data_IF_344600012836
#
_entry.id   IF_344600012836
#
_cell.length_a   1.000
_cell.length_b   1.000
_cell.length_c   1.000
_cell.angle_alpha   90.00
_cell.angle_beta   90.00
_cell.angle_gamma   90.00
#
_symmetry.space_group_name_H-M   'P 1'
#
loop_
_entity.id
_entity.type
_entity.pdbx_description
1 polymer ?
#
# COMPACT_ATOMS: atom_id res chain seq x y z
N UNK A 1 14.88 30.94 -3.16
CA UNK A 1 14.33 30.82 -1.77
C UNK A 1 13.45 29.69 -1.64
N UNK A 2 12.53 29.89 -2.07
CA UNK A 2 11.19 29.45 -1.81
C UNK A 2 11.48 27.69 -2.48
N UNK A 3 12.29 28.01 -3.65
CA UNK A 3 12.41 26.69 -3.63
C UNK A 3 13.20 25.82 -3.27
N UNK A 4 14.10 26.12 -2.95
CA UNK A 4 15.08 25.38 -1.96
C UNK A 4 13.94 24.67 -0.60
N UNK A 5 13.13 25.24 0.01
CA UNK A 5 12.21 24.99 1.37
C UNK A 5 11.66 24.09 0.53
N UNK A 6 10.66 23.97 -0.72
CA UNK A 6 10.03 23.36 -1.32
C UNK A 6 11.21 21.56 -1.96
N UNK A 7 12.74 22.06 -2.21
CA UNK A 7 12.68 20.40 -2.63
C UNK A 7 13.47 20.22 -1.36
N UNK A 8 14.09 21.16 -0.28
CA UNK A 8 14.18 20.11 1.59
C UNK A 8 13.12 19.07 1.64
N UNK A 9 11.79 19.72 1.87
CA UNK A 9 10.65 18.90 1.87
C UNK A 9 10.66 17.88 1.03
N UNK A 10 10.39 18.00 -0.14
CA UNK A 10 10.59 16.50 -1.40
C UNK A 10 11.71 15.89 -0.98
N UNK A 11 12.74 16.24 -0.59
CA UNK A 11 13.88 15.21 -0.84
C UNK A 11 13.93 14.70 0.57
N UNK A 12 13.15 15.09 1.70
CA UNK A 12 13.09 14.17 2.49
C UNK A 12 11.85 13.41 2.79
N UNK A 13 10.50 14.12 1.89
CA UNK A 13 9.91 12.53 1.53
C UNK A 13 10.53 11.35 0.74
N UNK A 14 11.29 11.80 -0.08
CA UNK A 14 12.37 10.68 -0.83
C UNK A 14 12.99 10.07 -0.40
N UNK A 15 13.46 10.58 0.26
CA UNK A 15 14.19 9.74 1.70
C UNK A 15 13.00 8.63 2.44
N UNK A 16 12.11 9.09 2.84
CA UNK A 16 11.25 8.09 3.40
C UNK A 16 10.54 7.35 2.54
N UNK A 17 10.83 7.09 1.23
CA UNK A 17 9.97 6.68 0.26
C UNK A 17 11.21 5.65 0.04
N UNK A 18 12.14 6.01 0.05
CA UNK A 18 13.86 5.42 -0.79
C UNK A 18 14.16 4.61 0.74
N UNK A 19 14.07 4.33 1.96
CA UNK A 19 13.94 3.33 3.07
C UNK A 19 13.42 2.25 2.82
N UNK A 20 12.44 2.60 2.04
CA UNK A 20 11.33 1.29 1.31
C UNK A 20 12.20 0.05 0.04
N UNK A 21 13.51 0.57 -0.45
CA UNK A 21 13.86 0.01 -1.64
C UNK A 21 13.17 0.34 -2.71
N UNK A 22 12.61 1.07 -3.73
CA UNK A 22 12.13 1.60 -4.50
C UNK A 22 11.68 0.57 -5.63
N UNK A 23 12.77 -0.26 -5.74
CA UNK A 23 12.75 -1.38 -6.45
C UNK A 23 12.27 -2.78 -6.13
N UNK A 24 11.81 -3.00 -5.43
CA UNK A 24 11.35 -4.18 -4.76
C UNK A 24 9.49 -3.89 -4.40
N UNK A 25 9.18 -2.55 -4.98
CA UNK A 25 7.49 -2.11 -4.55
C UNK A 25 6.67 -2.72 -5.50
N UNK A 26 7.04 -3.17 -6.98
CA UNK A 26 6.86 -3.87 -7.40
C UNK A 26 6.23 -5.63 -7.27
N UNK A 27 7.79 -6.11 -6.66
CA UNK A 27 7.67 -6.97 -5.82
C UNK A 27 6.13 -7.26 -4.91
N UNK A 28 6.70 -5.95 -4.40
CA UNK A 28 5.70 -6.22 -3.15
C UNK A 28 4.63 -6.44 -3.55
N UNK A 29 3.48 -5.49 -4.41
CA UNK A 29 2.19 -5.41 -5.08
C UNK A 29 2.41 -6.76 -5.55
N UNK A 30 3.18 -7.72 -6.44
CA UNK A 30 2.93 -8.80 -6.92
C UNK A 30 2.38 -9.85 -5.45
N UNK A 31 3.30 -9.47 -4.63
CA UNK A 31 2.97 -10.43 -3.42
C UNK A 31 1.32 -9.99 -2.60
N UNK A 32 1.25 -8.80 -2.39
CA UNK A 32 -0.37 -8.57 -2.24
C UNK A 32 -1.53 -9.10 -3.13
N UNK A 33 -1.16 -8.71 -4.35
CA UNK A 33 -2.04 -9.40 -5.32
C UNK A 33 -2.33 -10.65 -5.17
N UNK A 34 -1.20 -11.49 -5.52
CA UNK A 34 -1.62 -12.98 -5.15
C UNK A 34 -2.26 -12.87 -3.44
N UNK A 35 -1.75 -12.73 -2.93
CA UNK A 35 -2.66 -12.93 -1.10
C UNK A 35 -3.86 -12.32 -1.32
N UNK A 36 -4.50 -11.52 -2.33
CA UNK A 36 -6.11 -10.99 -2.37
C UNK A 36 -6.44 -11.92 -3.74
N UNK A 37 -5.61 -12.53 -4.14
CA UNK A 37 -6.43 -13.61 -5.05
C UNK A 37 -6.90 -14.48 -5.00
N UNK A 38 -5.77 -15.40 -3.71
CA UNK A 38 -5.70 -16.36 -2.57
C UNK A 38 -6.79 -16.66 -1.65
N UNK A 39 -6.92 -15.49 -0.92
CA UNK A 39 -8.18 -15.44 0.35
C UNK A 39 -9.06 -13.97 -0.11
N UNK A 40 -9.19 -13.34 -1.15
CA UNK A 40 -10.11 -12.33 -1.14
C UNK A 40 -9.98 -11.22 -0.63
N UNK A 41 -10.77 -10.84 -0.42
CA UNK A 41 -10.91 -9.14 0.36
C UNK A 41 -9.96 -8.98 1.64
N UNK A 42 -9.06 -8.08 2.25
CA UNK A 42 -8.42 -8.28 2.90
C UNK A 42 -8.03 -6.41 3.90
N UNK A 43 -8.20 -6.56 4.96
CA UNK A 43 -7.89 -5.21 5.42
C UNK A 43 -6.34 -5.10 5.82
N UNK A 44 -5.83 -3.77 6.08
CA UNK A 44 -4.57 -3.57 5.92
C UNK A 44 -4.00 -4.46 6.87
N UNK A 45 -4.51 -4.68 8.63
CA UNK A 45 -3.75 -5.51 9.34
C UNK A 45 -3.78 -7.26 9.08
N UNK A 46 -5.05 -7.42 8.67
CA UNK A 46 -4.63 -9.07 7.41
C UNK A 46 -3.57 -8.74 6.80
N UNK A 47 -3.64 -8.19 5.84
CA UNK A 47 -2.13 -8.47 4.79
C UNK A 47 -0.91 -7.98 5.37
N UNK A 48 -0.69 -7.32 6.27
CA UNK A 48 0.43 -7.43 6.90
C UNK A 48 0.72 -8.58 7.72
N UNK A 49 -0.36 -9.13 8.30
CA UNK A 49 0.24 -10.46 8.98
C UNK A 49 0.35 -11.55 8.27
N UNK A 50 -0.66 -11.76 6.76
CA UNK A 50 -0.48 -12.78 5.94
C UNK A 50 1.01 -12.68 4.69
N UNK A 51 1.10 -11.23 4.76
CA UNK A 51 2.39 -11.11 3.49
C UNK A 51 4.13 -10.53 4.42
N UNK A 52 3.78 -10.57 5.67
CA UNK A 52 4.63 -10.15 6.58
C UNK A 52 5.67 -9.10 6.38
N UNK A 53 5.13 -8.03 5.52
CA UNK A 53 5.31 -6.80 4.75
C UNK A 53 4.89 -5.93 6.11
N UNK A 54 5.52 -4.40 6.02
CA UNK A 54 5.52 -3.47 7.13
C UNK A 54 4.02 -2.68 5.86
N UNK A 55 3.71 -1.55 7.50
CA UNK A 55 2.57 -0.85 6.80
C UNK A 55 3.50 -0.09 5.61
N UNK A 56 4.13 0.06 5.54
CA UNK A 56 4.93 1.06 4.48
C UNK A 56 4.93 0.20 3.26
N UNK A 57 5.66 -0.66 3.30
CA UNK A 57 5.62 -1.61 2.26
C UNK A 57 3.92 -2.14 1.39
N UNK A 58 3.15 -2.39 2.23
CA UNK A 58 2.18 -2.97 1.75
C UNK A 58 1.02 -1.34 1.17
N UNK A 59 1.31 -0.64 1.99
CA UNK A 59 0.82 0.95 1.20
C UNK A 59 1.12 1.56 0.05
N UNK A 60 2.73 1.27 -0.24
CA UNK A 60 3.39 1.63 -1.24
C UNK A 60 2.89 0.64 -2.38
N UNK A 61 2.82 -0.89 -2.22
CA UNK A 61 2.46 -1.73 -2.90
C UNK A 61 0.81 -1.60 -3.37
N UNK A 62 -0.27 -1.40 -2.26
CA UNK A 62 -1.25 -1.14 -2.94
C UNK A 62 -1.70 0.23 -3.92
N UNK A 63 -0.92 1.32 -3.48
CA UNK A 63 -0.48 2.54 -4.25
C UNK A 63 -0.69 1.98 -5.68
N UNK A 64 0.75 1.19 -5.28
CA UNK A 64 0.91 0.57 -7.35
C UNK A 64 -0.13 -0.22 -7.82
N UNK A 65 -0.77 -1.14 -6.92
CA UNK A 65 -1.81 -1.83 -7.66
C UNK A 65 -3.30 -1.04 -8.01
N UNK A 66 -3.56 0.00 -7.27
CA UNK A 66 -4.25 1.01 -7.53
C UNK A 66 -3.98 1.72 -8.58
N UNK A 67 -3.11 2.44 -9.26
CA UNK A 67 -2.71 2.95 -10.32
C UNK A 67 -2.84 2.34 -11.52
N UNK A 68 -2.31 0.93 -11.39
CA UNK A 68 -2.80 -0.04 -12.59
C UNK A 68 -4.45 -0.19 -12.74
N UNK A 69 -5.10 0.07 -11.54
CA UNK A 69 -6.28 -0.41 -12.15
C UNK A 69 -6.38 -1.55 -11.37
N UNK A 70 -5.90 -2.05 -10.30
CA UNK A 70 -5.82 -3.85 -10.47
C UNK A 70 -6.41 -4.70 -8.82
N UNK A 71 -6.79 -2.93 -7.85
CA UNK A 71 -7.34 -2.98 -6.79
C UNK A 71 -8.42 -1.97 -6.54
N UNK A 72 -9.23 -2.35 -5.56
CA UNK A 72 -9.97 -1.95 -4.86
C UNK A 72 -9.99 -1.73 -3.26
N UNK A 73 -10.70 -0.66 -2.90
CA UNK A 73 -10.53 -0.85 -1.32
C UNK A 73 -12.26 -0.01 -1.55
N UNK A 74 -12.50 -0.40 -0.20
CA UNK A 74 -14.36 -0.09 0.36
C UNK A 74 -13.69 -0.32 2.15
N UNK A 75 -15.01 0.81 2.34
CA UNK A 75 -15.19 0.79 3.68
C UNK A 75 -16.22 -0.36 3.82
N UNK A 76 -16.11 -0.71 4.90
CA UNK A 76 -16.85 -2.09 5.61
C UNK A 76 -16.86 -1.66 7.38
N UNK A 77 -18.57 -1.52 7.69
CA UNK A 77 -18.09 -1.56 9.53
C UNK A 77 -18.23 -3.22 10.27
N UNK A 78 -16.94 -2.87 11.08
CA UNK A 78 -17.16 -3.81 11.98
C UNK A 78 -17.38 -3.96 12.84
N UNK A 79 -18.29 -3.79 13.96
CA UNK A 79 -19.13 -3.62 14.82
C UNK A 79 -19.03 -1.95 15.01
N UNK A 80 -18.27 -1.18 16.00
CA UNK A 80 -17.74 0.42 15.87
C UNK A 80 -17.32 0.51 15.11
N UNK A 81 -16.18 -0.01 14.58
CA UNK A 81 -14.62 0.14 14.01
C UNK A 81 -15.36 0.53 12.18
N UNK A 82 -14.98 0.94 11.32
CA UNK A 82 -15.18 1.18 10.24
C UNK A 82 -13.18 0.86 9.73
N UNK A 83 -13.11 -0.06 8.77
CA UNK A 83 -11.73 -0.81 8.46
C UNK A 83 -11.92 -0.57 6.75
N UNK A 84 -10.88 -0.63 5.96
CA UNK A 84 -10.90 -0.14 4.76
C UNK A 84 -10.54 -1.99 3.94
N UNK A 85 -11.34 -2.41 3.54
CA UNK A 85 -11.05 -3.63 2.81
C UNK A 85 -10.49 -3.30 1.66
N UNK A 86 -9.29 -4.44 0.91
CA UNK A 86 -8.83 -4.08 -0.10
C UNK A 86 -9.24 -5.28 -1.18
N UNK A 87 -9.70 -5.54 -2.22
CA UNK A 87 -9.90 -6.76 -2.92
C UNK A 87 -9.19 -6.72 -4.70
N UNK A 88 -9.41 -7.80 -5.23
CA UNK A 88 -8.94 -7.27 -6.55
C UNK A 88 -10.06 -6.53 -7.45
N UNK A 89 -9.44 -5.90 -8.77
CA UNK A 89 -10.35 -5.50 -9.26
C UNK A 89 -10.54 -6.21 -10.46
N UNK A 90 -11.71 -6.79 -10.56
CA UNK A 90 -11.83 -7.85 -11.82
C UNK A 90 -12.84 -7.59 -12.31
#
# INVERSE_FOLDING_TARGET
>A
MFVWSTLRIFASFLEYIFNMDISLIGTHAGAVWNMLHEKGGMDLTQLKKETKLTDKEIVAAIGWLAREGKVLSEEVKKGRKTVELFSLAD
#
